data_IF_291146830451
#
_entry.id   IF_291146830451
#
_cell.length_a   1.000
_cell.length_b   1.000
_cell.length_c   1.000
_cell.angle_alpha   90.00
_cell.angle_beta   90.00
_cell.angle_gamma   90.00
#
_symmetry.space_group_name_H-M   'P 1'
#
loop_
_entity.id
_entity.type
_entity.pdbx_description
1 polymer ?
#
# COMPACT_ATOMS: atom_id res chain seq x y z
N UNK A 1 7.98 1.28 20.93
CA UNK A 1 8.67 1.41 19.78
C UNK A 1 7.31 0.82 18.72
N UNK A 2 6.64 1.91 18.24
CA UNK A 2 5.11 1.74 17.72
C UNK A 2 5.58 1.06 16.34
N UNK A 3 6.52 1.19 15.41
CA UNK A 3 7.12 -0.34 14.45
C UNK A 3 8.20 -0.08 14.38
N UNK A 4 9.31 -1.26 13.95
CA UNK A 4 10.47 -0.91 13.89
C UNK A 4 10.35 -0.07 12.79
N UNK A 5 11.47 0.36 12.64
CA UNK A 5 12.18 1.21 11.56
C UNK A 5 12.19 0.24 9.65
N UNK A 6 12.35 -0.54 10.23
CA UNK A 6 12.37 -1.54 8.85
C UNK A 6 10.81 -2.62 8.27
N UNK A 7 9.68 -2.33 9.46
CA UNK A 7 8.74 -3.07 9.76
C UNK A 7 8.36 -3.67 8.72
N UNK A 8 8.43 -3.50 7.01
CA UNK A 8 8.34 -3.86 5.94
C UNK A 8 9.45 -4.21 5.11
N UNK A 9 10.47 -3.38 5.01
CA UNK A 9 11.81 -3.37 4.18
C UNK A 9 12.77 -4.26 5.05
N UNK A 10 12.55 -4.84 5.90
CA UNK A 10 13.40 -5.67 6.55
C UNK A 10 13.67 -6.99 5.99
N UNK A 11 12.92 -7.31 5.20
CA UNK A 11 12.72 -9.05 4.56
C UNK A 11 12.60 -8.98 3.28
N UNK A 12 12.21 -7.88 2.54
CA UNK A 12 11.83 -8.00 1.53
C UNK A 12 12.95 -6.77 0.47
N UNK A 13 14.31 -7.25 0.41
CA UNK A 13 15.22 -6.05 -0.12
C UNK A 13 14.26 -5.79 -1.90
N UNK A 14 13.65 -4.95 -1.57
CA UNK A 14 13.42 -4.04 -3.00
C UNK A 14 14.47 -3.56 -3.28
N UNK A 15 14.22 -3.28 -4.82
CA UNK A 15 15.55 -2.62 -5.27
C UNK A 15 14.62 -1.48 -5.47
N UNK A 16 15.46 0.07 -4.69
CA UNK A 16 14.73 1.22 -4.54
C UNK A 16 13.74 1.41 -3.57
N UNK A 17 14.54 1.49 -2.62
CA UNK A 17 13.78 1.08 -1.00
C UNK A 17 13.42 2.78 -1.14
N UNK A 18 12.35 2.85 -0.50
CA UNK A 18 11.56 4.35 -0.36
C UNK A 18 11.50 4.69 0.75
N UNK A 19 12.49 4.20 2.23
CA UNK A 19 12.53 4.34 3.36
C UNK A 19 10.43 4.57 4.03
N UNK A 20 10.33 3.58 3.76
CA UNK A 20 8.89 3.75 4.14
C UNK A 20 7.52 5.15 3.58
N UNK A 21 8.13 5.06 2.58
CA UNK A 21 7.55 6.21 1.64
C UNK A 21 7.02 5.44 0.18
N UNK A 22 5.89 4.69 -0.23
CA UNK A 22 5.70 3.94 -1.52
C UNK A 22 5.35 4.82 -2.46
N UNK A 23 5.87 4.89 -3.36
CA UNK A 23 5.57 5.28 -4.78
C UNK A 23 4.57 4.51 -5.37
N UNK A 24 3.45 4.42 -5.31
CA UNK A 24 2.19 3.49 -5.73
C UNK A 24 2.26 3.63 -7.04
N UNK A 25 2.03 4.45 -7.81
CA UNK A 25 2.46 4.27 -9.28
C UNK A 25 3.60 3.34 -9.76
N UNK A 26 4.87 3.79 -8.92
CA UNK A 26 5.83 2.66 -9.96
C UNK A 26 5.53 1.14 -8.90
N UNK A 27 5.12 1.23 -7.78
CA UNK A 27 4.22 -0.04 -7.27
C UNK A 27 3.76 -0.69 -8.50
N UNK A 28 2.56 -0.34 -8.58
CA UNK A 28 1.51 -0.74 -9.30
C UNK A 28 2.21 -0.85 -11.02
N UNK A 29 2.91 -0.44 -11.92
CA UNK A 29 3.67 -0.38 -12.85
C UNK A 29 4.72 -2.00 -12.26
N UNK A 30 5.03 -1.84 -11.33
CA UNK A 30 5.94 -2.93 -11.11
C UNK A 30 5.58 -4.24 -10.64
N UNK A 31 4.27 -4.21 -10.20
CA UNK A 31 3.04 -5.92 -10.21
C UNK A 31 2.63 -5.78 -11.34
N UNK A 32 2.38 -5.16 -12.30
CA UNK A 32 1.80 -5.74 -13.66
C UNK A 32 2.78 -6.32 -14.33
N UNK A 33 3.73 -5.25 -14.60
CA UNK A 33 5.37 -6.19 -14.95
C UNK A 33 5.58 -7.61 -14.85
N UNK A 34 5.85 -8.01 -13.66
CA UNK A 34 5.88 -9.28 -12.93
C UNK A 34 5.11 -10.51 -13.06
N UNK A 35 3.33 -9.58 -13.26
CA UNK A 35 2.67 -11.04 -13.45
C UNK A 35 2.89 -11.30 -14.99
N UNK A 36 2.85 -10.44 -16.06
CA UNK A 36 3.03 -10.72 -17.19
C UNK A 36 4.52 -11.58 -17.40
N UNK A 37 5.59 -11.47 -16.71
CA UNK A 37 6.95 -11.98 -16.32
C UNK A 37 6.40 -13.98 -15.78
N UNK A 38 5.57 -13.82 -14.84
CA UNK A 38 4.72 -14.94 -14.35
C UNK A 38 4.37 -15.76 -14.84
N UNK A 39 3.16 -15.66 -15.88
CA UNK A 39 2.23 -15.87 -17.16
C UNK A 39 3.57 -16.28 -17.82
N UNK A 40 4.02 -16.06 -18.32
CA UNK A 40 5.22 -16.08 -19.75
C UNK A 40 5.89 -17.25 -19.51
N UNK A 41 6.24 -17.64 -17.83
CA UNK A 41 7.01 -18.28 -16.96
C UNK A 41 6.73 -20.00 -16.81
N UNK A 42 5.31 -19.65 -16.48
CA UNK A 42 3.90 -20.95 -16.52
C UNK A 42 3.77 -21.46 -17.61
N UNK A 43 3.59 -20.97 -18.83
CA UNK A 43 3.15 -21.33 -19.75
C UNK A 43 1.20 -21.41 -19.48
N UNK A 44 0.93 -20.43 -18.91
CA UNK A 44 -0.76 -20.37 -18.48
C UNK A 44 -1.55 -18.97 -19.49
N UNK A 45 -2.41 -19.73 -19.53
CA UNK A 45 -3.21 -18.36 -20.28
C UNK A 45 -4.16 -18.10 -19.31
N UNK A 46 -3.81 -17.06 -18.25
CA UNK A 46 -4.20 -16.53 -17.61
C UNK A 46 -4.86 -14.70 -17.60
N UNK A 47 -5.36 -14.33 -16.62
CA UNK A 47 -5.67 -12.98 -16.96
C UNK A 47 -5.06 -11.91 -16.97
N UNK A 48 -4.39 -11.03 -17.36
CA UNK A 48 -3.47 -10.43 -17.19
C UNK A 48 -3.86 -9.42 -15.88
N UNK A 49 -3.01 -8.89 -15.11
CA UNK A 49 -3.14 -8.07 -14.25
C UNK A 49 -3.23 -6.84 -14.79
N UNK A 50 -4.44 -6.22 -14.70
CA UNK A 50 -4.78 -4.70 -15.54
C UNK A 50 -4.13 -3.42 -14.10
N UNK A 51 -3.66 -2.73 -14.65
CA UNK A 51 -3.31 -1.31 -14.07
C UNK A 51 -4.86 -0.71 -13.24
N UNK A 52 -5.32 -0.45 -14.23
CA UNK A 52 -6.91 0.38 -13.92
C UNK A 52 -7.55 -0.27 -12.69
N UNK A 53 -7.92 -1.26 -12.32
CA UNK A 53 -8.37 -2.37 -11.65
C UNK A 53 -7.70 -2.45 -10.09
N UNK A 54 -6.02 -2.39 -10.72
CA UNK A 54 -5.63 -2.21 -8.90
C UNK A 54 -5.33 -0.86 -8.57
N UNK A 55 -5.64 0.05 -9.47
CA UNK A 55 -5.29 1.62 -8.83
C UNK A 55 -6.83 1.83 -8.62
N UNK A 56 -8.22 1.35 -8.85
CA UNK A 56 -9.69 1.48 -8.41
C UNK A 56 -9.25 0.55 -7.09
N UNK A 57 -8.95 -0.70 -6.80
CA UNK A 57 -8.98 -1.69 -5.55
C UNK A 57 -8.14 -0.56 -4.33
N UNK A 58 -7.02 -0.40 -4.87
CA UNK A 58 -6.31 1.10 -3.91
C UNK A 58 -7.06 1.93 -3.19
N UNK A 59 -7.64 2.72 -4.07
CA UNK A 59 -8.59 3.69 -4.27
C UNK A 59 -9.59 3.73 -3.19
N UNK A 60 -10.61 2.38 -3.11
CA UNK A 60 -11.38 1.91 -2.83
C UNK A 60 -11.31 1.63 -1.04
N UNK A 61 -9.89 2.03 -0.87
CA UNK A 61 -9.62 1.91 0.58
C UNK A 61 -9.14 2.99 1.23
N UNK A 62 -9.30 4.04 0.30
CA UNK A 62 -9.46 5.24 1.16
C UNK A 62 -10.42 6.01 2.45
N UNK A 63 -11.72 5.12 1.87
CA UNK A 63 -12.68 5.54 3.28
C UNK A 63 -12.52 4.92 4.22
N UNK A 64 -11.77 3.58 4.27
CA UNK A 64 -11.36 3.06 5.41
C UNK A 64 -10.02 3.21 6.02
N UNK A 65 -8.96 4.02 5.40
CA UNK A 65 -8.08 4.73 5.98
C UNK A 65 -8.41 5.95 6.97
N UNK A 66 -8.93 6.43 6.37
CA UNK A 66 -9.80 7.83 6.39
C UNK A 66 -10.48 7.35 8.15
N UNK A 67 -11.82 6.56 7.93
CA UNK A 67 -12.13 6.14 9.26
C UNK A 67 -11.12 5.55 10.45
N UNK A 68 -10.19 4.89 10.16
CA UNK A 68 -9.21 4.48 10.97
C UNK A 68 -8.40 5.40 11.37
N UNK A 69 -7.83 6.58 10.79
CA UNK A 69 -7.54 7.92 11.47
C UNK A 69 -8.41 8.55 12.17
N UNK A 70 -9.90 8.57 11.95
CA UNK A 70 -10.70 9.48 13.07
C UNK A 70 -11.31 8.67 13.62
N UNK A 71 -11.10 7.33 13.92
CA UNK A 71 -12.21 6.16 14.76
C UNK A 71 -11.48 5.43 15.50
N UNK A 72 -10.31 5.63 15.12
CA UNK A 72 -8.78 4.30 15.87
C UNK A 72 -9.32 4.50 16.95
N UNK A 73 -9.48 4.59 17.76
CA UNK A 73 -10.02 4.08 19.53
C UNK A 73 -10.88 3.69 20.02
N UNK A 74 -11.94 3.67 19.05
CA UNK A 74 -13.36 3.10 18.72
C UNK A 74 -13.23 2.05 18.40
N UNK A 75 -12.06 2.08 16.91
CA UNK A 75 -11.84 0.58 16.72
C UNK A 75 -10.64 -0.62 17.73
N UNK A 76 -10.09 0.31 18.80
CA UNK A 76 -9.58 -0.60 19.57
C UNK A 76 -7.88 -0.33 19.64
N UNK A 77 -7.60 1.18 19.35
CA UNK A 77 -6.13 1.56 19.08
C UNK A 77 -6.14 2.26 20.42
N UNK A 78 -5.16 2.22 20.85
CA UNK A 78 -4.28 3.59 21.98
C UNK A 78 -4.57 4.42 21.74
N UNK A 79 -4.84 5.54 22.82
CA UNK A 79 -4.75 7.17 21.84
C UNK A 79 -2.86 7.41 21.50
N UNK A 80 -2.30 6.98 22.38
CA UNK A 80 -1.31 7.39 22.07
C UNK A 80 -0.55 6.62 20.44
N UNK A 81 -0.99 5.89 20.70
CA UNK A 81 -0.69 4.98 18.77
C UNK A 81 -1.69 5.62 18.19
N UNK A 82 -2.78 5.78 18.11
CA UNK A 82 -3.65 6.19 17.04
C UNK A 82 -2.50 7.75 17.11
N UNK A 83 -2.53 8.39 17.76
CA UNK A 83 -1.67 10.09 17.28
C UNK A 83 -0.40 9.71 16.95
N UNK A 84 0.27 8.60 17.24
CA UNK A 84 1.70 8.55 16.16
C UNK A 84 1.51 8.18 15.03
N UNK A 85 0.40 7.17 15.09
CA UNK A 85 0.22 7.17 13.34
C UNK A 85 -0.96 7.59 12.35
N UNK A 86 -1.89 8.54 12.94
CA UNK A 86 -2.83 8.92 12.48
C UNK A 86 -1.75 9.77 11.11
N UNK A 87 -1.15 10.58 11.31
CA UNK A 87 -0.39 11.62 10.06
C UNK A 87 0.65 10.60 9.45
N UNK A 88 0.56 9.23 9.23
CA UNK A 88 1.16 8.39 8.25
C UNK A 88 -0.35 8.03 7.55
N UNK A 89 -1.17 7.15 8.17
CA UNK A 89 -2.64 6.88 7.87
C UNK A 89 -3.16 7.78 6.79
N UNK A 90 -2.94 8.83 7.40
CA UNK A 90 -3.88 10.17 6.06
C UNK A 90 -2.89 10.69 4.98
N UNK A 91 -1.69 10.37 5.13
CA UNK A 91 -0.72 11.02 4.58
C UNK A 91 -0.98 9.91 3.20
N UNK A 92 -1.41 8.53 3.54
CA UNK A 92 -1.26 7.10 2.92
C UNK A 92 -2.52 6.96 2.22
N UNK A 93 -3.80 7.39 2.77
CA UNK A 93 -5.37 7.81 1.95
C UNK A 93 -5.22 9.08 1.27
N UNK A 94 -4.42 10.39 1.42
CA UNK A 94 -4.09 11.16 0.04
C UNK A 94 -3.42 10.60 -0.96
N UNK A 95 -2.01 9.92 -0.89
CA UNK A 95 -1.42 9.33 -1.87
C UNK A 95 -2.49 8.27 -2.45
N UNK A 96 -3.08 7.26 -2.19
CA UNK A 96 -3.82 6.27 -2.82
C UNK A 96 -4.95 7.14 -3.41
N UNK A 97 -5.38 8.00 -3.52
CA UNK A 97 -7.04 9.32 -3.51
C UNK A 97 -6.30 9.25 -4.93
N UNK A 98 -4.48 10.28 -5.44
CA UNK A 98 -4.35 10.39 -5.80
C UNK A 98 -3.62 9.77 -7.31
N UNK A 99 -3.69 8.31 -7.19
CA UNK A 99 -3.30 7.59 -7.84
C UNK A 99 -4.10 8.01 -9.43
N UNK A 100 -3.11 7.76 -10.22
CA UNK A 100 -3.64 7.97 -11.42
C UNK A 100 -3.74 6.69 -12.20
#
# INVERSE_FOLDING_TARGET
MYLHPDGIARRIRWEGNDAGRPDWARVLDRVCELGVQVQKARRKKGTDLQRALLVEGLKAMVPALERTATDGQVLGLEADVLNHLRPGILAQARQLAALA
#
